data_IF_567780578525
#
_entry.id   IF_567780578525
#
_cell.length_a   1.000
_cell.length_b   1.000
_cell.length_c   1.000
_cell.angle_alpha   90.00
_cell.angle_beta   90.00
_cell.angle_gamma   90.00
#
_symmetry.space_group_name_H-M   'P 1'
#
loop_
_entity.id
_entity.type
_entity.pdbx_description
1 polymer ?
#
# COMPACT_ATOMS: atom_id res chain seq x y z
N UNK A 1 10.99 38.48 30.30
CA UNK A 1 11.22 37.67 29.33
C UNK A 1 9.97 36.59 29.04
N UNK A 2 8.98 36.52 28.90
CA UNK A 2 8.08 35.31 28.58
C UNK A 2 8.42 34.60 28.32
N UNK A 3 7.93 32.88 28.33
CA UNK A 3 8.39 31.59 27.66
C UNK A 3 7.39 31.20 27.15
N UNK A 4 8.57 30.63 25.56
CA UNK A 4 8.24 29.47 24.88
C UNK A 4 7.17 29.06 24.71
N UNK A 5 6.27 28.97 23.55
CA UNK A 5 5.25 28.46 23.61
C UNK A 5 5.53 27.37 22.50
N UNK A 6 5.10 25.98 23.10
CA UNK A 6 4.78 24.74 22.32
C UNK A 6 4.11 25.12 21.02
N UNK A 7 4.38 24.41 20.00
CA UNK A 7 3.62 24.46 18.71
C UNK A 7 2.40 23.87 19.09
N UNK A 8 0.76 23.86 18.69
CA UNK A 8 -0.54 23.12 19.17
C UNK A 8 -0.24 21.84 18.28
N UNK A 9 -0.35 20.77 18.46
CA UNK A 9 -0.63 19.76 17.67
C UNK A 9 -2.00 20.15 16.71
N UNK A 10 -2.18 20.31 15.60
CA UNK A 10 -3.55 20.80 14.79
C UNK A 10 -3.83 19.71 13.88
N UNK A 11 -5.11 19.20 14.04
CA UNK A 11 -5.79 18.43 12.90
C UNK A 11 -6.16 17.25 13.02
N UNK A 12 -6.45 16.69 13.74
CA UNK A 12 -7.11 15.22 13.93
C UNK A 12 -8.23 14.78 13.37
N UNK A 13 -8.55 15.84 12.35
CA UNK A 13 -10.44 15.58 11.29
C UNK A 13 -9.81 14.28 10.60
N UNK A 14 -8.58 14.19 10.19
CA UNK A 14 -8.63 13.13 8.87
C UNK A 14 -8.63 11.67 9.72
N UNK A 15 -8.24 11.44 10.74
CA UNK A 15 -8.18 10.22 11.49
C UNK A 15 -8.98 10.18 11.79
N UNK A 16 -10.61 11.22 12.23
CA UNK A 16 -11.36 10.68 13.19
C UNK A 16 -12.35 10.19 11.55
N UNK A 17 -12.11 10.87 10.32
CA UNK A 17 -13.12 9.50 9.34
C UNK A 17 -12.60 8.33 9.09
N UNK A 18 -11.26 7.62 9.10
CA UNK A 18 -10.96 6.63 9.51
C UNK A 18 -11.82 5.41 10.49
N UNK A 19 -11.65 6.54 11.68
CA UNK A 19 -12.78 5.68 12.85
C UNK A 19 -13.77 5.08 12.30
N UNK A 20 -14.64 6.59 11.77
CA UNK A 20 -16.11 6.25 11.78
C UNK A 20 -16.79 5.36 10.59
N UNK A 21 -15.87 5.34 9.40
CA UNK A 21 -15.88 4.23 8.71
C UNK A 21 -16.04 2.70 9.33
N UNK A 22 -14.96 2.35 10.45
CA UNK A 22 -14.84 0.79 11.42
C UNK A 22 -16.12 0.94 12.10
N UNK A 23 -16.81 2.10 12.38
CA UNK A 23 -18.16 1.59 13.33
C UNK A 23 -19.34 0.67 12.67
N UNK A 24 -19.37 1.21 11.12
CA UNK A 24 -20.33 0.90 10.17
C UNK A 24 -19.88 -1.07 9.61
N UNK A 25 -18.73 -0.84 9.76
CA UNK A 25 -18.20 -2.68 9.71
C UNK A 25 -18.29 -3.30 10.97
N UNK A 26 -18.70 -3.23 11.87
CA UNK A 26 -18.59 -3.62 13.69
C UNK A 26 -19.51 -4.26 14.10
N UNK A 27 -21.61 -3.45 13.47
CA UNK A 27 -22.71 -3.81 14.15
C UNK A 27 -23.34 -4.77 13.66
N UNK A 28 -23.55 -5.75 13.73
CA UNK A 28 -24.22 -6.89 13.32
C UNK A 28 -24.04 -7.64 12.30
N UNK A 29 -24.11 -8.90 11.85
CA UNK A 29 -23.70 -9.55 10.38
C UNK A 29 -24.30 -8.98 9.22
N UNK A 30 -23.34 -8.38 8.63
CA UNK A 30 -23.65 -8.25 7.27
C UNK A 30 -23.80 -9.04 6.42
N UNK A 31 -25.45 -9.32 5.74
CA UNK A 31 -26.05 -10.19 4.82
C UNK A 31 -25.13 -10.39 3.74
N UNK A 32 -24.67 -11.89 3.52
CA UNK A 32 -23.78 -12.61 2.30
C UNK A 32 -24.55 -11.50 1.07
N UNK A 33 -24.40 -10.12 1.09
CA UNK A 33 -24.94 -9.70 -0.07
C UNK A 33 -23.62 -9.75 -0.82
N UNK A 34 -23.82 -9.91 -1.93
CA UNK A 34 -23.05 -10.24 -3.68
C UNK A 34 -21.66 -8.87 -3.32
N UNK A 35 -20.13 -8.95 -2.92
CA UNK A 35 -19.78 -8.00 -3.23
C UNK A 35 -19.66 -8.05 -4.74
N UNK A 36 -20.10 -6.66 -5.32
CA UNK A 36 -20.16 -6.13 -6.74
C UNK A 36 -18.56 -6.26 -6.79
N UNK A 37 -18.21 -6.96 -8.29
CA UNK A 37 -16.90 -6.62 -8.79
C UNK A 37 -16.92 -5.49 -9.04
N UNK A 38 -16.88 -3.99 -8.90
CA UNK A 38 -16.84 -2.63 -9.38
C UNK A 38 -14.77 -2.86 -8.89
N UNK A 39 -14.59 -2.93 -10.08
CA UNK A 39 -12.76 -2.04 -10.34
C UNK A 39 -13.07 -0.34 -9.75
N UNK A 40 -11.86 -0.42 -9.06
CA UNK A 40 -11.86 1.22 -8.86
C UNK A 40 -10.97 1.86 -9.70
N UNK A 41 -11.62 2.69 -10.60
CA UNK A 41 -11.05 3.42 -11.63
C UNK A 41 -10.22 4.82 -11.16
N UNK A 42 -10.62 4.88 -9.40
CA UNK A 42 -10.23 6.18 -8.70
C UNK A 42 -9.44 5.25 -7.23
N UNK A 43 -8.78 4.81 -7.14
CA UNK A 43 -8.25 4.26 -5.83
C UNK A 43 -7.96 5.53 -4.80
N UNK A 44 -8.27 4.90 -3.52
CA UNK A 44 -8.13 6.10 -2.14
C UNK A 44 -6.71 5.83 -1.62
N UNK A 45 -6.49 6.88 -1.32
CA UNK A 45 -4.82 7.09 -0.70
C UNK A 45 -4.50 6.88 0.17
N UNK A 46 -3.56 5.91 1.23
CA UNK A 46 -2.83 5.89 2.58
C UNK A 46 -1.97 6.76 2.51
N UNK A 47 -1.33 7.37 2.83
CA UNK A 47 0.29 7.33 3.85
C UNK A 47 1.03 6.40 4.16
N UNK A 48 2.08 6.16 3.82
CA UNK A 48 2.71 4.89 5.20
C UNK A 48 2.65 5.68 6.37
N UNK A 49 2.61 5.10 7.52
CA UNK A 49 2.53 5.03 8.55
C UNK A 49 3.31 4.16 9.53
N UNK A 50 4.32 4.06 9.65
CA UNK A 50 5.13 2.73 10.45
C UNK A 50 5.53 3.59 12.29
N UNK A 51 5.16 2.58 12.98
CA UNK A 51 5.57 2.25 14.16
C UNK A 51 4.64 3.23 15.09
N UNK A 52 3.98 1.82 16.11
CA UNK A 52 3.82 1.95 17.42
C UNK A 52 4.36 0.43 18.39
N UNK A 53 4.61 0.82 19.28
CA UNK A 53 5.51 -0.51 20.33
C UNK A 53 4.29 -0.56 20.70
N UNK A 54 3.87 -2.19 21.04
CA UNK A 54 2.70 -3.10 21.71
C UNK A 54 2.65 -2.30 23.35
N UNK A 55 1.15 -1.93 23.61
CA UNK A 55 0.59 -1.86 24.95
C UNK A 55 -0.77 -1.47 24.78
N UNK A 56 -1.13 -1.27 26.08
CA UNK A 56 -2.53 -1.25 26.30
C UNK A 56 -3.28 0.34 25.73
N UNK A 57 -2.12 1.44 24.92
CA UNK A 57 -2.53 2.20 23.71
C UNK A 57 -2.77 1.85 22.39
N UNK A 58 -2.93 0.62 22.15
CA UNK A 58 -3.21 0.06 21.07
C UNK A 58 -4.71 0.22 19.96
N UNK A 59 -5.83 0.07 21.26
CA UNK A 59 -7.18 0.22 21.01
C UNK A 59 -7.28 1.78 21.23
N UNK A 60 -6.81 2.73 21.45
CA UNK A 60 -6.91 4.14 21.61
C UNK A 60 -6.27 5.30 20.37
N UNK A 61 -5.53 4.33 19.70
CA UNK A 61 -5.11 5.16 18.87
C UNK A 61 -5.59 4.08 17.00
N UNK A 62 -6.13 2.84 16.89
CA UNK A 62 -7.14 2.90 16.02
C UNK A 62 -6.39 2.59 14.67
N UNK A 63 -5.40 2.09 14.70
CA UNK A 63 -3.84 1.92 13.60
C UNK A 63 -4.94 0.93 13.18
N UNK A 64 -4.62 0.86 11.33
CA UNK A 64 -5.59 -0.41 10.53
C UNK A 64 -4.85 -1.56 10.22
N UNK A 65 -3.21 -1.54 10.34
CA UNK A 65 -2.47 -2.45 10.31
C UNK A 65 -1.02 -1.87 10.95
N UNK A 66 -0.40 -3.15 11.01
CA UNK A 66 1.15 -2.97 11.77
C UNK A 66 1.97 -3.41 10.04
N UNK A 67 3.05 -2.88 9.65
CA UNK A 67 3.63 -2.65 8.46
C UNK A 67 4.96 -3.40 8.76
N UNK A 68 5.38 -4.87 8.35
CA UNK A 68 7.14 -5.12 8.26
C UNK A 68 7.62 -5.07 9.81
N UNK A 69 7.23 -5.09 11.03
CA UNK A 69 7.45 -5.12 12.60
C UNK A 69 8.49 -5.05 12.76
N UNK A 70 9.42 -6.26 11.93
CA UNK A 70 10.77 -6.48 12.62
C UNK A 70 11.86 -6.20 11.26
N UNK A 71 12.95 -6.01 12.34
CA UNK A 71 14.24 -5.22 11.28
C UNK A 71 15.00 -7.00 10.53
N UNK A 72 14.63 -7.96 10.91
CA UNK A 72 15.08 -8.71 9.79
C UNK A 72 14.29 -8.91 8.65
N UNK A 73 13.98 -8.25 8.03
CA UNK A 73 12.75 -8.06 6.66
C UNK A 73 11.38 -8.68 6.77
N UNK A 74 10.83 -8.84 7.90
CA UNK A 74 9.99 -9.74 8.22
C UNK A 74 9.70 -10.79 7.84
N UNK A 75 10.85 -11.91 7.35
CA UNK A 75 11.00 -12.85 6.73
C UNK A 75 10.98 -14.18 7.33
N UNK A 76 10.38 -13.92 8.76
CA UNK A 76 10.26 -15.84 9.68
C UNK A 76 8.48 -15.35 9.84
N UNK A 77 7.86 -16.40 9.31
CA UNK A 77 6.16 -16.45 9.65
C UNK A 77 6.45 -16.94 10.66
N UNK A 78 6.90 -18.05 11.64
CA UNK A 78 6.83 -18.17 12.41
C UNK A 78 7.02 -17.42 13.75
N UNK A 79 7.80 -16.13 13.60
CA UNK A 79 8.11 -15.08 14.47
C UNK A 79 6.45 -13.47 14.45
N UNK A 80 5.85 -14.02 13.00
CA UNK A 80 4.97 -13.05 12.80
C UNK A 80 3.96 -13.77 13.41
N UNK A 81 3.33 -15.14 13.05
CA UNK A 81 2.21 -15.91 13.92
C UNK A 81 2.32 -15.49 15.75
N UNK A 82 3.39 -15.70 16.03
CA UNK A 82 3.49 -15.33 17.64
C UNK A 82 3.15 -13.99 17.90
N UNK A 83 3.54 -12.87 17.05
CA UNK A 83 3.23 -12.01 17.19
C UNK A 83 1.88 -11.15 17.18
N UNK A 84 0.87 -12.31 16.41
CA UNK A 84 -0.41 -11.96 16.10
C UNK A 84 -1.20 -12.88 17.29
N UNK A 85 -0.65 -13.63 18.13
CA UNK A 85 -0.75 -14.40 18.91
C UNK A 85 -1.34 -12.83 20.22
N UNK A 86 0.08 -12.34 19.93
CA UNK A 86 -0.45 -11.30 21.11
C UNK A 86 -1.10 -10.15 20.76
N UNK A 87 -1.13 -9.57 19.95
CA UNK A 87 -1.48 -7.89 19.22
C UNK A 87 -2.78 -8.04 18.24
N UNK A 88 -3.93 -7.41 18.34
CA UNK A 88 -5.28 -7.70 17.64
C UNK A 88 -4.94 -6.58 16.56
N UNK A 89 -4.28 -5.89 16.55
CA UNK A 89 -3.95 -5.11 15.24
C UNK A 89 -3.52 -5.84 14.08
N UNK A 90 -4.36 -6.10 12.97
CA UNK A 90 -4.09 -6.95 11.83
C UNK A 90 -2.72 -6.85 11.55
N UNK A 91 -1.58 -7.79 10.71
CA UNK A 91 -0.52 -7.12 10.40
C UNK A 91 -0.40 -7.52 8.63
N UNK A 92 -0.04 -6.09 8.08
CA UNK A 92 0.67 -6.34 6.86
C UNK A 92 2.44 -6.81 6.33
N UNK A 93 2.54 -7.81 5.90
CA UNK A 93 3.66 -8.29 5.51
C UNK A 93 3.83 -8.81 4.44
N UNK A 94 5.08 -9.22 4.24
CA UNK A 94 5.99 -9.46 2.85
C UNK A 94 6.27 -9.07 1.76
N UNK A 95 6.43 -7.04 1.97
CA UNK A 95 7.08 -6.27 1.23
C UNK A 95 8.70 -6.83 1.19
N UNK A 96 9.04 -7.63 1.54
CA UNK A 96 10.75 -8.09 1.37
C UNK A 96 10.40 -9.44 1.01
N UNK A 97 9.53 -10.03 0.55
CA UNK A 97 9.37 -11.65 0.17
C UNK A 97 9.65 -11.69 -0.44
N UNK A 98 10.15 -12.48 -1.85
CA UNK A 98 9.98 -12.73 -3.36
C UNK A 98 9.41 -13.88 -3.82
N UNK A 99 8.58 -13.27 -4.85
CA UNK A 99 7.78 -14.21 -5.95
C UNK A 99 6.78 -15.17 -5.61
N UNK A 100 5.88 -15.94 -6.25
CA UNK A 100 5.04 -16.57 -5.66
C UNK A 100 4.67 -17.23 -4.97
N UNK A 101 5.37 -18.74 -4.90
CA UNK A 101 5.45 -19.52 -4.01
C UNK A 101 5.64 -19.26 -2.63
N UNK A 102 6.82 -18.29 -2.88
CA UNK A 102 7.19 -18.14 -1.66
C UNK A 102 6.40 -17.21 -0.45
N UNK A 103 5.40 -16.24 -0.55
CA UNK A 103 4.82 -15.68 -0.84
C UNK A 103 3.43 -16.32 0.18
N UNK A 104 2.80 -17.51 -1.01
CA UNK A 104 1.74 -17.99 -0.75
C UNK A 104 2.33 -19.21 0.58
N UNK A 105 3.37 -19.98 0.71
CA UNK A 105 4.47 -20.42 1.91
C UNK A 105 3.82 -19.60 2.91
N UNK A 106 4.68 -18.66 3.11
CA UNK A 106 4.70 -17.29 3.84
C UNK A 106 3.09 -17.58 4.49
N UNK A 107 2.10 -16.76 3.55
CA UNK A 107 0.29 -17.14 4.05
C UNK A 107 -0.03 -17.72 4.95
N UNK A 108 -0.05 -19.48 4.07
CA UNK A 108 -0.50 -20.68 4.45
C UNK A 108 0.27 -20.86 5.61
N UNK A 109 1.61 -20.82 6.12
CA UNK A 109 2.14 -20.96 7.59
C UNK A 109 1.57 -19.25 8.62
N UNK A 110 1.08 -18.60 8.15
CA UNK A 110 0.54 -17.99 8.99
C UNK A 110 0.92 -16.35 9.67
N UNK A 111 2.53 -16.02 8.63
CA UNK A 111 3.19 -15.57 8.94
C UNK A 111 2.70 -13.44 8.58
N UNK A 112 1.36 -13.49 8.18
CA UNK A 112 0.67 -12.49 7.69
C UNK A 112 -0.95 -12.32 8.10
N UNK A 113 -1.77 -10.97 8.35
CA UNK A 113 -3.43 -11.15 8.02
C UNK A 113 -3.77 -10.39 7.05
N UNK A 114 -2.74 -9.54 6.27
CA UNK A 114 -3.33 -8.79 4.87
C UNK A 114 -1.37 -8.75 4.15
N UNK A 115 -1.71 -9.54 2.61
CA UNK A 115 -0.37 -9.59 2.09
C UNK A 115 -0.19 -8.49 1.67
N UNK A 116 1.29 -7.78 1.31
CA UNK A 116 1.95 -7.07 0.93
C UNK A 116 2.31 -7.77 -0.09
N UNK A 117 1.89 -7.05 -1.27
CA UNK A 117 2.14 -7.73 -3.08
C UNK A 117 2.40 -6.18 -3.60
N UNK A 118 3.90 -6.50 -4.45
CA UNK A 118 4.50 -5.47 -5.48
C UNK A 118 4.03 -5.81 -7.92
N UNK A 119 3.68 -5.11 -7.95
CA UNK A 119 4.13 -5.32 -9.22
C UNK A 119 5.57 -5.24 -9.91
N UNK A 120 6.23 -4.61 -9.26
CA UNK A 120 7.89 -4.25 -9.31
C UNK A 120 8.84 -5.96 -9.08
N UNK A 121 8.34 -6.24 -7.96
CA UNK A 121 9.01 -6.95 -6.67
C UNK A 121 8.28 -8.73 -6.92
N UNK A 122 7.13 -8.82 -7.10
CA UNK A 122 6.74 -10.39 -7.76
C UNK A 122 6.63 -10.95 -8.82
N UNK A 123 7.26 -10.18 -10.02
CA UNK A 123 7.39 -11.00 -11.38
C UNK A 123 6.39 -10.23 -11.92
N UNK A 124 6.07 -9.19 -12.21
CA UNK A 124 5.31 -7.98 -12.77
C UNK A 124 3.48 -8.17 -12.53
N UNK A 125 2.81 -7.55 -13.58
CA UNK A 125 1.36 -7.58 -12.99
C UNK A 125 0.82 -8.87 -12.92
N UNK A 126 1.14 -10.01 -13.71
CA UNK A 126 1.13 -11.33 -14.12
C UNK A 126 1.24 -12.00 -12.61
N UNK A 127 1.89 -11.79 -11.89
CA UNK A 127 2.62 -12.42 -10.21
C UNK A 127 1.52 -11.62 -9.25
N UNK A 128 1.73 -10.39 -9.83
CA UNK A 128 1.00 -9.29 -8.49
C UNK A 128 -0.79 -10.18 -8.79
N UNK A 129 -1.36 -10.57 -9.90
CA UNK A 129 -2.47 -10.82 -10.07
C UNK A 129 -2.82 -12.15 -9.76
N UNK A 130 -1.45 -13.34 -9.48
CA UNK A 130 -1.74 -14.08 -9.38
C UNK A 130 -2.12 -14.37 -7.90
N UNK A 131 -1.24 -13.49 -7.41
CA UNK A 131 -1.13 -13.74 -5.54
C UNK A 131 -2.09 -12.74 -5.45
N UNK A 132 -3.05 -12.00 -5.86
CA UNK A 132 -4.17 -11.24 -5.54
C UNK A 132 -5.39 -12.42 -5.35
N UNK A 133 -5.96 -13.03 -6.21
CA UNK A 133 -6.32 -14.04 -7.08
C UNK A 133 -6.47 -15.16 -5.67
N UNK A 134 -4.98 -15.64 -5.34
CA UNK A 134 -4.52 -16.91 -4.58
C UNK A 134 -4.85 -16.36 -2.68
N UNK A 135 -4.93 -14.93 -2.56
CA UNK A 135 -5.25 -14.50 -1.44
C UNK A 135 -6.44 -14.35 -1.56
N UNK A 136 -7.14 -13.54 -2.30
CA UNK A 136 -8.97 -13.81 -2.39
C UNK A 136 -9.51 -15.02 -2.16
N UNK A 137 -9.24 -16.02 -2.52
CA UNK A 137 -9.23 -17.51 -2.65
C UNK A 137 -9.75 -17.99 -1.29
N UNK A 138 -8.38 -17.93 -0.19
CA UNK A 138 -8.21 -18.09 0.74
C UNK A 138 -8.73 -17.05 1.86
N UNK A 139 -9.61 -16.21 1.55
CA UNK A 139 -10.46 -15.21 2.48
C UNK A 139 -9.64 -13.76 3.22
N UNK A 140 -7.84 -13.42 2.38
CA UNK A 140 -7.23 -13.01 2.89
C UNK A 140 -7.04 -11.92 1.68
N UNK A 141 -6.97 -10.32 2.12
CA UNK A 141 -6.70 -8.97 1.43
C UNK A 141 -5.46 -8.84 1.31
N UNK A 142 -5.16 -7.93 -0.18
CA UNK A 142 -4.08 -7.57 -0.22
C UNK A 142 -3.62 -6.09 -0.09
N UNK A 143 -2.51 -5.70 0.02
CA UNK A 143 -2.30 -4.28 -0.52
C UNK A 143 -1.37 -4.13 -1.44
N UNK A 144 -1.15 -2.70 -2.09
CA UNK A 144 -0.08 -2.86 -2.96
C UNK A 144 0.98 -2.45 -2.06
N UNK A 145 2.22 -2.48 -2.37
CA UNK A 145 3.68 -2.07 -1.59
C UNK A 145 3.55 -0.93 -2.65
N UNK A 146 3.77 0.30 -2.18
CA UNK A 146 4.51 1.10 -3.19
C UNK A 146 3.40 1.78 -4.33
N UNK A 147 4.06 3.05 -5.12
CA UNK A 147 3.37 3.78 -5.92
C UNK A 147 4.17 3.78 -7.63
N UNK A 148 2.46 3.88 -8.44
CA UNK A 148 3.17 3.57 -10.03
C UNK A 148 2.34 3.17 -11.17
N UNK A 149 2.64 3.24 -11.98
CA UNK A 149 1.22 3.30 -13.29
C UNK A 149 0.54 1.75 -13.17
N UNK A 150 2.21 0.56 -12.74
CA UNK A 150 1.49 -0.43 -12.92
C UNK A 150 0.64 -1.17 -11.99
N UNK A 151 0.81 -0.21 -10.66
CA UNK A 151 0.47 -0.31 -9.26
C UNK A 151 -0.94 0.66 -9.33
N UNK A 152 -1.29 1.82 -9.94
CA UNK A 152 -2.77 2.06 -10.20
C UNK A 152 -3.69 1.49 -10.95
N UNK A 153 -3.21 0.42 -12.25
CA UNK A 153 -3.95 -0.63 -13.17
C UNK A 153 -3.82 -1.54 -12.10
N UNK A 154 -3.19 -2.31 -11.68
CA UNK A 154 -3.26 -3.32 -10.45
C UNK A 154 -4.48 -2.94 -9.51
N UNK A 155 -3.86 -1.84 -8.58
CA UNK A 155 -4.96 -1.62 -7.60
C UNK A 155 -6.41 -1.54 -8.09
N UNK A 156 -6.90 -0.78 -9.50
CA UNK A 156 -7.94 -0.86 -9.56
C UNK A 156 -8.50 -1.95 -10.28
N UNK A 157 -8.07 -3.07 -10.39
CA UNK A 157 -8.21 -4.01 -11.05
C UNK A 157 -8.85 -5.19 -9.76
N UNK A 158 -8.13 -5.02 -8.96
CA UNK A 158 -8.26 -6.27 -7.63
C UNK A 158 -9.05 -5.56 -6.54
N UNK A 159 -10.02 -6.42 -6.38
CA UNK A 159 -11.50 -6.29 -5.60
C UNK A 159 -11.21 -6.79 -3.73
N UNK A 160 -9.92 -7.34 -2.92
CA UNK A 160 -9.93 -7.63 -2.27
C UNK A 160 -8.94 -6.42 -1.81
N UNK A 161 -8.72 -5.44 -2.11
CA UNK A 161 -7.66 -4.23 -1.70
C UNK A 161 -8.23 -3.12 -1.28
N UNK A 162 -7.66 -1.65 -0.07
CA UNK A 162 -8.61 -0.98 0.58
C UNK A 162 -7.66 0.23 -0.11
N UNK A 163 -6.11 0.58 -0.03
CA UNK A 163 -5.59 1.49 -0.20
C UNK A 163 -4.42 1.87 -1.25
N UNK A 164 -4.90 2.38 -2.09
CA UNK A 164 -3.51 2.69 -2.97
C UNK A 164 -2.27 3.53 -2.00
N UNK A 165 -0.90 2.84 -1.65
CA UNK A 165 0.13 3.55 -1.17
C UNK A 165 0.75 4.43 -1.82
N UNK A 166 1.40 5.45 -0.76
CA UNK A 166 2.06 6.85 -1.44
C UNK A 166 2.82 6.76 -0.16
N UNK A 167 4.14 5.86 -0.61
CA UNK A 167 5.53 5.89 0.09
C UNK A 167 6.47 6.85 -0.44
N UNK A 168 7.47 6.56 0.69
CA UNK A 168 7.90 7.75 1.64
C UNK A 168 7.60 9.37 1.46
N UNK A 169 6.19 9.77 1.64
CA UNK A 169 6.10 11.08 1.76
C UNK A 169 5.62 11.46 2.99
N UNK A 170 5.62 12.36 3.89
CA UNK A 170 5.83 13.01 4.85
C UNK A 170 5.19 14.41 5.41
N UNK A 171 4.69 14.98 6.58
CA UNK A 171 4.85 16.35 6.33
C UNK A 171 5.18 17.43 5.90
N UNK A 172 6.74 17.07 6.01
CA UNK A 172 8.39 17.77 5.61
C UNK A 172 8.73 16.93 4.54
N UNK A 173 8.03 16.38 3.76
CA UNK A 173 8.68 15.71 2.64
C UNK A 173 7.49 15.05 1.74
N UNK A 174 7.25 15.87 0.60
CA UNK A 174 5.70 15.83 0.11
C UNK A 174 5.70 14.80 -1.08
N UNK A 175 6.89 14.64 -1.78
CA UNK A 175 7.79 14.04 -2.38
C UNK A 175 7.59 12.69 -2.35
N UNK A 176 7.71 11.48 -3.29
CA UNK A 176 7.72 10.56 -3.59
C UNK A 176 9.13 10.18 -3.94
N UNK A 177 9.94 9.73 -2.66
CA UNK A 177 11.50 9.89 -3.71
C UNK A 177 11.99 8.82 -4.10
N UNK A 178 11.00 7.75 -4.51
CA UNK A 178 11.49 6.75 -5.45
C UNK A 178 10.67 7.06 -6.98
N UNK A 179 10.13 8.01 -7.11
CA UNK A 179 9.16 8.19 -8.42
C UNK A 179 10.76 9.02 -9.15
N UNK A 180 10.87 8.37 -10.50
CA UNK A 180 11.96 8.73 -11.31
C UNK A 180 11.04 9.89 -11.95
N UNK A 181 11.57 11.51 -12.25
CA UNK A 181 11.00 12.19 -12.79
C UNK A 181 11.22 12.75 -14.39
N UNK A 182 10.86 11.70 -14.98
CA UNK A 182 10.91 11.28 -16.15
C UNK A 182 9.51 11.37 -17.00
N UNK A 183 8.24 11.09 -16.30
CA UNK A 183 6.89 11.54 -16.62
C UNK A 183 6.56 12.92 -17.20
N UNK A 184 5.92 12.75 -18.95
CA UNK A 184 5.99 14.06 -19.16
C UNK A 184 4.42 14.36 -19.73
N UNK A 185 3.49 13.60 -19.36
CA UNK A 185 2.30 13.77 -18.92
C UNK A 185 1.11 14.10 -17.93
N UNK A 186 2.12 14.53 -16.99
CA UNK A 186 1.56 14.97 -15.70
C UNK A 186 1.54 14.03 -15.07
N UNK A 187 1.58 12.60 -15.24
CA UNK A 187 1.48 11.80 -14.16
C UNK A 187 2.68 11.82 -12.65
N UNK A 188 2.24 11.74 -11.77
CA UNK A 188 2.47 12.12 -10.25
C UNK A 188 2.02 11.28 -9.25
N UNK A 189 2.87 10.91 -8.28
CA UNK A 189 2.67 9.82 -6.84
C UNK A 189 2.87 10.85 -5.92
N UNK A 190 2.99 12.02 -5.82
CA UNK A 190 3.12 13.27 -4.81
C UNK A 190 1.95 13.46 -3.89
N UNK A 191 2.48 14.22 -2.58
CA UNK A 191 0.95 14.36 -2.01
C UNK A 191 0.42 15.21 -3.11
N UNK A 192 1.02 16.29 -3.68
CA UNK A 192 0.26 17.00 -4.55
C UNK A 192 -0.83 16.38 -5.54
N UNK A 193 -0.68 15.19 -5.88
CA UNK A 193 -1.07 14.33 -7.01
C UNK A 193 -2.59 14.05 -6.27
N UNK A 194 -3.04 13.93 -5.35
CA UNK A 194 -3.76 13.45 -4.26
C UNK A 194 -5.02 14.20 -4.64
N UNK A 195 -6.11 14.12 -5.42
CA UNK A 195 -7.15 14.63 -5.56
C UNK A 195 -7.82 14.91 -3.97
N UNK A 196 -8.72 16.05 -3.83
CA UNK A 196 -9.40 16.66 -3.43
C UNK A 196 -10.35 15.42 -2.29
N UNK A 197 -10.99 14.43 -3.25
CA UNK A 197 -11.61 13.22 -2.48
C UNK A 197 -10.51 12.03 -1.82
N UNK A 198 -9.41 12.14 -2.22
CA UNK A 198 -8.14 11.75 -1.11
C UNK A 198 -8.11 10.60 -2.33
N UNK A 199 -8.15 10.49 -3.27
CA UNK A 199 -7.74 9.44 -4.75
C UNK A 199 -6.83 10.07 -5.75
N UNK A 200 -6.14 8.95 -6.41
CA UNK A 200 -5.74 9.27 -7.76
C UNK A 200 -6.14 8.82 -8.98
N UNK A 201 -6.26 9.66 -9.78
CA UNK A 201 -7.31 8.72 -11.23
C UNK A 201 -5.57 7.02 -11.86
N UNK A 202 -6.61 6.42 -12.39
CA UNK A 202 -5.14 5.33 -12.94
C UNK A 202 -5.08 6.37 -14.55
N UNK A 203 -4.29 6.27 -15.32
CA UNK A 203 -4.12 6.41 -16.54
C UNK A 203 -5.05 6.21 -17.41
N UNK A 204 -5.57 7.07 -18.53
CA UNK A 204 -6.16 6.21 -19.34
C UNK A 204 -6.20 5.64 -21.11
N UNK A 205 -4.86 6.53 -21.13
CA UNK A 205 -3.94 5.82 -22.18
C UNK A 205 -3.67 4.00 -22.20
N UNK A 206 -3.38 3.85 -23.67
CA UNK A 206 -3.11 2.49 -24.03
C UNK A 206 -1.55 2.47 -23.12
N UNK A 207 -1.81 0.60 -22.48
CA UNK A 207 -0.39 -0.34 -21.81
C UNK A 207 -0.86 0.45 -20.38
N UNK A 208 0.53 1.30 -19.83
CA UNK A 208 0.62 1.62 -18.25
C UNK A 208 -0.10 3.22 -18.26
N UNK A 209 -0.27 3.75 -19.63
CA UNK A 209 -0.99 5.01 -20.21
C UNK A 209 0.00 6.31 -19.60
N UNK A 210 1.07 6.07 -19.71
CA UNK A 210 2.08 7.22 -19.24
C UNK A 210 3.45 7.35 -20.23
N UNK A 211 3.19 8.38 -20.37
CA UNK A 211 4.24 9.43 -21.25
C UNK A 211 5.82 9.47 -20.97
N UNK A 212 6.88 8.99 -21.37
CA UNK A 212 8.20 9.18 -21.08
C UNK A 212 8.98 9.95 -21.19
N UNK A 213 10.16 11.13 -20.87
CA UNK A 213 11.00 11.66 -20.90
C UNK A 213 12.52 10.96 -21.93
N UNK A 214 12.34 10.54 -23.13
CA UNK A 214 13.10 9.29 -23.87
C UNK A 214 14.62 10.36 -23.98
N UNK A 215 14.69 11.33 -23.86
CA UNK A 215 15.89 11.80 -23.69
C UNK A 215 16.69 12.44 -22.26
N UNK A 216 15.89 12.25 -21.14
CA UNK A 216 16.07 12.15 -19.89
C UNK A 216 16.92 10.68 -19.62
N UNK A 217 15.82 9.90 -19.89
CA UNK A 217 16.55 8.53 -19.26
C UNK A 217 17.70 8.18 -20.92
N UNK A 218 17.41 8.54 -21.93
CA UNK A 218 19.01 8.08 -22.80
C UNK A 218 19.80 8.86 -22.39
N UNK A 219 20.09 10.08 -21.71
CA UNK A 219 21.04 10.83 -21.39
C UNK A 219 21.69 10.24 -20.13
N UNK A 220 20.75 9.30 -19.19
CA UNK A 220 21.54 8.44 -18.09
C UNK A 220 21.64 7.05 -18.72
N UNK A 221 21.97 7.05 -19.86
CA UNK A 221 22.38 5.49 -20.76
C UNK A 221 23.60 5.10 -20.45
N UNK A 222 23.95 3.92 -19.13
CA UNK A 222 25.51 3.50 -19.02
C UNK A 222 26.34 2.22 -20.07
N UNK A 223 25.45 2.38 -21.13
CA UNK A 223 25.47 0.85 -21.77
C UNK A 223 24.34 0.42 -22.23
N UNK A 224 24.88 -0.05 -23.50
CA UNK A 224 23.49 -1.10 -24.42
C UNK A 224 23.67 -2.29 -25.16
N UNK A 225 22.89 -3.12 -24.74
CA UNK A 225 23.42 -4.38 -25.37
C UNK A 225 21.83 -4.74 -26.40
N UNK A 226 21.94 -4.81 -27.26
CA UNK A 226 21.31 -5.46 -28.63
C UNK A 226 21.35 -6.98 -28.91
N UNK A 227 20.19 -7.61 -28.71
CA UNK A 227 20.33 -9.47 -28.62
C UNK A 227 19.19 -9.50 -30.17
N UNK A 228 19.81 -9.60 -31.09
CA UNK A 228 19.17 -9.86 -31.85
C UNK A 228 18.77 -11.12 -32.75
#
# INVERSE_FOLDING_TARGET
MPGGGHPRVQDTRFLRRQSEDRDRHHVRGAPAGRRGHEAHDRPRVFPEVVHGCGGSWQSLLGFFWYEDPYRDASSSAVAHKRLRDFVRTPLLIAEHIRGFEQKADFALAGGTDIMHIDPELDGGITGTMKLAHFCDAIGMEVQLHTAGPMHRHCMAAIANTHFYELGLVGPDNPANGLQPPIYTDGYGDEIGNVGPDGCVPVPPGPGLGVSYDMDRINSGEVGRVEIR
#
